data_IF_023246250301
#
_entry.id   IF_023246250301
#
_cell.length_a   1.000
_cell.length_b   1.000
_cell.length_c   1.000
_cell.angle_alpha   90.00
_cell.angle_beta   90.00
_cell.angle_gamma   90.00
#
_symmetry.space_group_name_H-M   'P 1'
#
loop_
_entity.id
_entity.type
_entity.pdbx_description
1 polymer ?
#
# COMPACT_ATOMS: atom_id res chain seq x y z
N UNK A 1 -4.34 -79.07 17.02
CA UNK A 1 -2.91 -79.33 17.14
C UNK A 1 -1.50 -78.73 16.57
N UNK A 2 -1.47 -77.99 16.87
CA UNK A 2 -0.08 -77.28 16.10
C UNK A 2 1.26 -78.03 16.12
N UNK A 3 1.80 -78.04 14.87
CA UNK A 3 3.12 -77.43 15.01
C UNK A 3 4.14 -78.34 14.11
N UNK A 4 5.12 -77.58 14.04
CA UNK A 4 6.25 -77.64 13.41
C UNK A 4 6.42 -77.38 11.39
N UNK A 5 7.15 -75.91 11.20
CA UNK A 5 8.63 -75.63 11.12
C UNK A 5 9.15 -76.26 9.72
N UNK A 6 9.12 -75.43 9.27
CA UNK A 6 10.46 -75.93 8.21
C UNK A 6 10.91 -74.49 8.08
N UNK A 7 12.39 -74.20 7.62
CA UNK A 7 13.38 -73.37 7.83
C UNK A 7 13.82 -73.17 6.11
N UNK A 8 14.19 -72.50 5.54
CA UNK A 8 15.44 -72.20 5.13
C UNK A 8 15.04 -72.65 3.07
N UNK A 9 15.35 -71.12 2.70
CA UNK A 9 16.86 -71.06 1.90
C UNK A 9 16.48 -69.63 0.84
N UNK A 10 17.77 -68.86 0.94
CA UNK A 10 18.53 -68.00 -0.37
C UNK A 10 17.81 -66.47 -0.25
N UNK A 11 18.31 -66.10 0.13
CA UNK A 11 18.84 -64.23 -0.18
C UNK A 11 19.36 -64.56 -1.72
N UNK A 12 18.94 -63.52 -2.74
CA UNK A 12 19.49 -62.85 -3.39
C UNK A 12 18.64 -61.33 -4.15
N UNK A 13 19.46 -60.37 -4.62
CA UNK A 13 19.69 -58.75 -4.29
C UNK A 13 18.34 -58.63 -5.88
N UNK A 14 18.21 -57.41 -6.05
CA UNK A 14 18.02 -56.52 -6.88
C UNK A 14 16.85 -56.04 -7.30
N UNK A 15 16.56 -54.47 -6.55
CA UNK A 15 16.06 -53.58 -7.39
C UNK A 15 14.82 -53.54 -8.54
N UNK A 16 13.91 -53.42 -8.92
CA UNK A 16 13.51 -52.22 -9.92
C UNK A 16 11.82 -52.00 -10.03
N UNK A 17 11.40 -50.80 -9.63
CA UNK A 17 10.47 -50.13 -10.44
C UNK A 17 8.75 -50.64 -10.27
N UNK A 18 8.07 -49.59 -10.69
CA UNK A 18 6.56 -49.48 -10.92
C UNK A 18 5.53 -50.31 -9.70
N UNK A 19 4.85 -49.20 -9.64
CA UNK A 19 3.67 -48.58 -9.67
C UNK A 19 2.00 -47.97 -9.24
N UNK A 20 1.84 -47.52 -8.95
CA UNK A 20 0.28 -46.51 -8.91
C UNK A 20 -0.37 -47.56 -7.60
N UNK A 21 -0.90 -46.83 -6.89
CA UNK A 21 -2.33 -47.36 -6.41
C UNK A 21 -3.01 -45.37 -5.90
N UNK A 22 -4.33 -45.67 -6.25
CA UNK A 22 -4.52 -44.37 -6.75
C UNK A 22 -5.63 -44.18 -4.84
N UNK A 23 -6.20 -43.04 -4.88
CA UNK A 23 -6.85 -42.71 -3.90
C UNK A 23 -7.43 -41.10 -4.49
N UNK A 24 -8.17 -40.71 -5.19
CA UNK A 24 -9.07 -39.44 -5.06
C UNK A 24 -10.34 -40.12 -5.47
N UNK A 25 -11.41 -39.16 -5.53
CA UNK A 25 -12.02 -37.89 -5.22
C UNK A 25 -13.08 -37.94 -3.61
N UNK A 26 -13.61 -36.85 -3.63
CA UNK A 26 -14.57 -35.32 -3.69
C UNK A 26 -14.25 -34.65 -2.43
N UNK A 27 -14.33 -33.47 -2.05
CA UNK A 27 -15.31 -32.33 -2.73
C UNK A 27 -14.42 -30.60 -2.60
N UNK A 28 -14.16 -30.39 -3.51
CA UNK A 28 -15.08 -28.74 -3.97
C UNK A 28 -15.51 -27.69 -3.23
N UNK A 29 -14.61 -27.43 -3.21
CA UNK A 29 -15.15 -26.08 -2.88
C UNK A 29 -14.39 -24.65 -3.91
N UNK A 30 -15.04 -24.39 -5.00
CA UNK A 30 -14.71 -23.48 -6.01
C UNK A 30 -14.12 -22.75 -5.62
N UNK A 31 -12.87 -22.53 -6.43
CA UNK A 31 -11.92 -21.05 -7.06
C UNK A 31 -12.88 -20.22 -7.78
N UNK A 32 -13.19 -19.44 -6.98
CA UNK A 32 -14.29 -18.34 -8.39
C UNK A 32 -13.37 -17.99 -9.42
N UNK A 33 -13.89 -18.58 -10.58
CA UNK A 33 -12.70 -17.84 -11.92
C UNK A 33 -13.41 -16.74 -12.48
N UNK A 34 -13.36 -15.88 -11.39
CA UNK A 34 -13.70 -14.06 -11.51
C UNK A 34 -12.10 -13.41 -11.94
N UNK A 35 -11.65 -13.93 -11.81
CA UNK A 35 -10.52 -13.34 -12.02
C UNK A 35 -9.88 -13.03 -13.65
N UNK A 36 -10.72 -13.62 -14.02
CA UNK A 36 -10.29 -13.91 -16.04
C UNK A 36 -11.49 -13.13 -16.45
N UNK A 37 -12.53 -12.09 -16.14
CA UNK A 37 -13.35 -11.93 -16.96
C UNK A 37 -14.08 -10.27 -16.56
N UNK A 38 -12.94 -9.27 -16.15
CA UNK A 38 -13.07 -7.97 -15.99
C UNK A 38 -11.44 -7.23 -16.85
N UNK A 39 -12.19 -6.83 -17.71
CA UNK A 39 -11.00 -6.36 -18.75
C UNK A 39 -10.06 -5.14 -18.18
N UNK A 40 -9.22 -4.95 -19.23
CA UNK A 40 -8.61 -4.28 -19.21
C UNK A 40 -8.33 -2.47 -19.07
N UNK A 41 -8.24 -2.84 -17.38
CA UNK A 41 -7.84 -1.33 -17.05
C UNK A 41 -7.10 -1.03 -15.96
N UNK A 42 -5.80 -1.01 -16.60
CA UNK A 42 -4.12 -0.93 -16.06
C UNK A 42 -4.25 -1.22 -14.72
N UNK A 43 -3.97 -2.47 -14.14
CA UNK A 43 -3.47 -3.13 -13.27
C UNK A 43 -1.98 -3.63 -13.70
N UNK A 44 -1.20 -2.55 -14.48
CA UNK A 44 0.27 -3.37 -14.10
C UNK A 44 1.06 -2.55 -12.81
N UNK A 45 0.47 -3.74 -11.92
CA UNK A 45 1.75 -3.95 -11.12
C UNK A 45 3.02 -4.48 -11.18
N UNK A 46 4.07 -3.58 -12.28
CA UNK A 46 4.86 -3.83 -11.92
C UNK A 46 6.00 -4.39 -11.12
N UNK A 47 6.09 -5.38 -9.98
CA UNK A 47 6.56 -5.86 -9.02
C UNK A 47 8.08 -5.55 -9.19
N UNK A 48 8.38 -4.53 -9.10
CA UNK A 48 9.97 -4.04 -8.21
C UNK A 48 9.77 -4.51 -6.70
N UNK A 49 10.61 -4.41 -6.36
CA UNK A 49 11.05 -4.41 -4.41
C UNK A 49 10.17 -3.72 -4.16
N UNK A 50 10.24 -2.15 -4.54
CA UNK A 50 9.31 -0.71 -3.70
C UNK A 50 8.05 -1.28 -3.26
N UNK A 51 7.43 -1.93 -4.71
CA UNK A 51 5.79 -2.34 -4.61
C UNK A 51 5.96 -3.64 -4.09
N UNK A 52 6.80 -4.23 -3.09
CA UNK A 52 6.51 -5.50 -2.04
C UNK A 52 6.16 -4.50 -0.91
N UNK A 53 7.33 -3.49 -1.06
CA UNK A 53 7.62 -2.60 0.62
C UNK A 53 5.87 -1.74 1.27
N UNK A 54 5.42 -1.24 -0.23
CA UNK A 54 4.50 -0.95 -0.34
C UNK A 54 3.02 -1.86 0.06
N UNK A 55 2.83 -2.95 -0.48
CA UNK A 55 1.67 -3.93 -0.85
C UNK A 55 1.84 -4.27 1.08
N UNK A 56 2.40 -4.41 1.96
CA UNK A 56 3.13 -4.73 2.88
C UNK A 56 2.70 -3.53 3.41
N UNK A 57 2.65 -2.36 3.59
CA UNK A 57 2.65 -1.05 4.23
C UNK A 57 0.78 -1.09 4.09
N UNK A 58 0.41 -1.02 2.95
CA UNK A 58 -1.24 -1.21 2.70
C UNK A 58 -1.99 -2.36 3.60
N UNK A 59 -1.37 -3.64 3.45
CA UNK A 59 -1.76 -5.05 4.48
C UNK A 59 -1.68 -4.34 5.72
N UNK A 60 -1.15 -3.39 6.27
CA UNK A 60 -0.70 -3.41 7.62
C UNK A 60 -1.73 -2.64 7.92
N UNK A 61 -2.20 -1.53 7.74
CA UNK A 61 -3.10 -0.95 8.06
C UNK A 61 -4.63 -1.35 6.92
N UNK A 62 -4.83 -2.21 6.34
CA UNK A 62 -5.87 -3.07 6.27
C UNK A 62 -6.62 -2.32 4.95
N UNK A 63 -5.91 -1.39 3.78
CA UNK A 63 -6.20 -1.12 2.35
C UNK A 63 -5.88 -2.34 1.67
N UNK A 64 -6.51 -3.33 0.88
CA UNK A 64 -6.03 -4.33 -0.27
C UNK A 64 -6.42 -3.79 -1.28
N UNK A 65 -5.45 -3.47 -2.57
CA UNK A 65 -5.94 -3.58 -3.27
C UNK A 65 -6.94 -2.62 -4.12
N UNK A 66 -6.86 -1.41 -3.24
CA UNK A 66 -8.25 -0.08 -2.84
C UNK A 66 -7.53 0.88 -2.61
N UNK A 67 -6.22 1.27 -3.28
CA UNK A 67 -5.22 2.61 -4.05
C UNK A 67 -5.48 3.25 -5.28
N UNK A 68 -5.47 4.30 -5.51
CA UNK A 68 -5.55 4.43 -6.61
C UNK A 68 -3.91 4.95 -7.09
N UNK A 69 -3.37 6.18 -5.86
CA UNK A 69 -1.89 6.63 -6.10
C UNK A 69 -1.55 6.63 -4.76
N UNK A 70 -0.37 6.56 -4.49
CA UNK A 70 0.61 6.86 -3.20
C UNK A 70 1.72 7.45 -3.00
N UNK A 71 2.18 8.42 -2.47
CA UNK A 71 3.34 8.49 -2.23
C UNK A 71 4.06 9.07 -1.16
N UNK A 72 5.05 9.15 -0.97
CA UNK A 72 6.08 10.00 0.22
C UNK A 72 5.73 11.39 0.55
N UNK A 73 5.23 12.46 1.17
CA UNK A 73 5.46 13.18 1.34
C UNK A 73 5.92 13.87 2.58
N UNK A 74 6.54 15.31 2.70
CA UNK A 74 6.93 15.90 3.45
C UNK A 74 5.91 16.94 4.17
N UNK A 75 5.83 16.73 5.39
CA UNK A 75 4.31 17.47 5.92
C UNK A 75 5.48 18.29 6.78
N UNK A 76 4.71 19.94 6.65
CA UNK A 76 5.68 20.92 7.48
C UNK A 76 4.42 21.75 8.11
N UNK A 77 4.05 21.45 9.82
CA UNK A 77 3.01 22.04 10.19
C UNK A 77 3.78 22.31 12.07
N UNK A 78 3.33 23.69 12.11
CA UNK A 78 3.98 23.96 13.37
C UNK A 78 5.16 23.70 13.91
N UNK A 79 6.08 24.47 12.90
CA UNK A 79 7.28 24.54 12.82
C UNK A 79 8.09 22.95 13.22
N UNK A 80 7.35 21.98 12.44
CA UNK A 80 7.66 20.48 12.61
C UNK A 80 8.14 19.76 11.13
N UNK A 81 8.63 18.75 10.88
CA UNK A 81 8.59 18.33 9.25
C UNK A 81 8.51 16.74 10.23
N UNK A 82 7.60 16.53 9.12
CA UNK A 82 7.13 14.57 9.22
C UNK A 82 6.94 14.25 7.78
N UNK A 83 8.23 13.03 7.45
CA UNK A 83 7.49 12.16 6.66
C UNK A 83 6.38 11.08 7.05
N UNK A 84 5.71 11.64 6.07
CA UNK A 84 4.01 10.57 5.75
C UNK A 84 3.81 9.68 4.64
N UNK A 85 3.23 8.69 4.43
CA UNK A 85 2.77 8.48 3.19
C UNK A 85 1.31 8.38 3.61
N UNK A 86 1.37 9.65 1.79
CA UNK A 86 -0.13 9.25 1.55
C UNK A 86 -0.72 8.31 0.22
N UNK A 87 -1.83 8.55 0.20
CA UNK A 87 -2.67 7.29 -0.24
C UNK A 87 -4.29 7.75 -0.65
N UNK A 88 -4.27 7.84 -1.84
CA UNK A 88 -5.63 8.10 -2.02
C UNK A 88 -6.16 6.62 -2.80
N UNK A 89 -7.36 6.73 -2.27
CA UNK A 89 -8.01 5.57 -2.64
C UNK A 89 -8.88 5.32 -3.38
N UNK A 90 -9.18 4.59 -4.19
CA UNK A 90 -10.29 3.84 -5.40
C UNK A 90 -11.79 4.83 -4.73
N UNK A 91 -12.11 4.68 -3.02
CA UNK A 91 -13.28 5.03 -2.53
C UNK A 91 -13.26 6.40 -2.26
N UNK A 92 -12.39 7.30 -2.91
CA UNK A 92 -12.10 8.80 -3.20
C UNK A 92 -11.67 9.18 -1.87
N UNK A 93 -11.31 8.82 -0.84
CA UNK A 93 -10.50 9.03 0.74
C UNK A 93 -9.45 9.44 0.33
N UNK A 94 -8.26 10.05 0.60
CA UNK A 94 -7.40 10.65 1.60
C UNK A 94 -6.75 9.94 2.73
N UNK A 95 -5.87 8.72 2.73
CA UNK A 95 -5.35 8.40 3.77
C UNK A 95 -3.92 8.76 4.18
N UNK A 96 -3.48 9.75 5.42
CA UNK A 96 -2.17 9.95 5.31
C UNK A 96 -1.65 8.74 6.83
N UNK A 97 -0.87 8.34 6.79
CA UNK A 97 -0.05 7.09 7.44
C UNK A 97 1.05 7.93 8.41
N UNK A 98 1.27 7.21 9.59
CA UNK A 98 2.67 7.50 10.50
C UNK A 98 3.04 6.08 10.09
N UNK A 99 4.94 6.06 10.00
CA UNK A 99 5.56 5.26 10.29
C UNK A 99 6.13 5.07 11.92
N UNK A 100 5.62 3.47 12.15
CA UNK A 100 6.12 3.28 13.51
C UNK A 100 7.41 2.63 13.51
N UNK A 101 8.68 3.01 13.54
CA UNK A 101 9.68 2.69 13.76
C UNK A 101 9.98 1.64 14.61
N UNK A 102 9.69 1.37 15.60
CA UNK A 102 9.77 0.57 16.84
C UNK A 102 8.89 -0.92 16.00
N UNK A 103 7.96 -0.34 15.69
CA UNK A 103 7.01 -1.87 15.33
C UNK A 103 7.34 -1.95 13.83
N UNK A 104 7.90 -1.33 13.40
CA UNK A 104 8.11 -1.71 11.61
C UNK A 104 6.75 -1.68 10.52
N UNK A 105 5.81 -1.03 11.26
CA UNK A 105 4.13 -0.97 11.03
C UNK A 105 3.81 0.04 10.59
N UNK A 106 2.85 1.10 9.90
CA UNK A 106 2.33 2.01 9.38
C UNK A 106 1.16 2.04 10.19
N UNK A 107 1.04 3.18 10.62
CA UNK A 107 -0.33 3.34 11.40
C UNK A 107 -1.38 4.53 10.40
N UNK A 108 -2.64 4.52 10.53
CA UNK A 108 -3.20 5.58 9.97
C UNK A 108 -3.51 6.63 10.83
N UNK A 109 -2.77 8.08 10.56
CA UNK A 109 -3.21 8.87 11.53
C UNK A 109 -4.69 9.83 11.31
N UNK A 110 -4.75 9.61 9.62
CA UNK A 110 -5.85 10.32 9.28
C UNK A 110 -6.23 9.72 8.15
N UNK A 111 -8.02 9.41 7.97
CA UNK A 111 -8.77 9.33 6.89
C UNK A 111 -9.95 10.06 6.56
N UNK A 112 -10.04 10.80 5.59
CA UNK A 112 -10.76 11.97 5.08
C UNK A 112 -11.20 11.87 3.71
N UNK A 113 -12.35 11.72 3.72
CA UNK A 113 -13.12 11.92 2.05
C UNK A 113 -12.73 13.45 1.17
N UNK A 114 -12.23 12.96 0.08
CA UNK A 114 -11.66 13.97 -0.77
C UNK A 114 -12.59 14.81 -1.05
N UNK A 115 -13.79 14.87 -0.79
CA UNK A 115 -14.61 16.12 -1.19
C UNK A 115 -15.01 17.05 0.04
N UNK A 116 -13.90 16.94 1.03
CA UNK A 116 -13.64 17.59 2.56
C UNK A 116 -12.43 18.27 1.91
N UNK A 117 -11.70 17.58 1.11
CA UNK A 117 -10.15 18.45 1.05
C UNK A 117 -10.52 19.21 0.34
N UNK A 118 -9.38 20.80 0.53
CA UNK A 118 -9.49 22.00 -0.04
C UNK A 118 -7.81 22.38 -0.59
N UNK A 119 -7.54 22.87 -1.73
CA UNK A 119 -5.74 22.75 -2.14
C UNK A 119 -5.87 24.60 -2.13
N UNK A 120 -4.87 24.78 -1.32
CA UNK A 120 -4.39 26.31 -2.22
C UNK A 120 -3.21 26.43 -2.70
N UNK A 121 -3.18 27.06 -3.84
CA UNK A 121 -2.05 27.24 -5.01
C UNK A 121 -1.51 28.71 -4.85
N UNK A 122 -2.47 29.63 -4.19
CA UNK A 122 -2.44 30.89 -4.46
C UNK A 122 -2.04 31.53 -2.87
N UNK A 123 -0.57 32.08 -2.23
CA UNK A 123 -0.41 32.32 -0.87
C UNK A 123 -1.11 33.59 -0.60
N UNK A 124 -1.68 34.24 -1.46
CA UNK A 124 -2.66 34.98 -1.23
C UNK A 124 -4.29 35.00 -0.42
N UNK A 125 -4.15 33.60 -0.39
CA UNK A 125 -5.65 33.09 0.19
C UNK A 125 -5.77 32.19 1.36
N UNK A 126 -4.18 32.18 1.67
CA UNK A 126 -3.99 30.98 2.54
C UNK A 126 -3.56 31.90 4.13
N UNK A 127 -3.79 31.56 5.06
CA UNK A 127 -3.81 31.83 6.57
C UNK A 127 -2.72 32.59 7.07
N UNK A 128 -2.29 33.40 7.70
CA UNK A 128 -1.06 33.53 7.92
C UNK A 128 -0.05 33.03 8.65
N UNK A 129 -0.76 32.01 9.84
CA UNK A 129 0.09 30.99 10.33
C UNK A 129 0.87 30.33 8.96
N UNK A 130 0.53 29.76 8.19
CA UNK A 130 1.03 28.86 6.64
C UNK A 130 1.87 29.86 6.17
N UNK A 131 2.19 31.64 6.05
CA UNK A 131 2.93 31.90 5.81
C UNK A 131 3.55 32.18 6.26
N UNK A 132 3.85 32.16 7.99
CA UNK A 132 4.48 32.28 8.89
C UNK A 132 5.59 31.15 9.04
N UNK A 133 5.02 29.50 8.75
CA UNK A 133 5.56 28.20 8.43
C UNK A 133 6.28 28.54 7.39
N UNK A 134 6.18 29.26 6.29
CA UNK A 134 6.87 29.44 4.70
C UNK A 134 8.12 29.94 4.74
N UNK A 135 7.80 31.15 5.67
CA UNK A 135 9.16 32.37 6.08
C UNK A 135 9.83 31.39 6.87
N UNK A 136 9.58 30.66 8.05
CA UNK A 136 10.68 30.32 8.78
C UNK A 136 11.09 29.09 8.21
N UNK A 137 10.92 28.85 7.01
CA UNK A 137 11.72 27.71 6.43
C UNK A 137 13.20 28.32 5.87
N UNK A 138 14.05 27.62 5.95
CA UNK A 138 15.33 27.91 5.11
C UNK A 138 15.47 27.74 4.02
N UNK A 139 14.55 26.77 3.55
CA UNK A 139 14.49 26.40 1.93
C UNK A 139 13.01 26.36 1.78
N UNK A 140 12.05 26.63 0.46
CA UNK A 140 10.86 26.76 0.25
C UNK A 140 11.11 26.39 -1.16
N UNK A 141 10.14 25.31 -1.54
CA UNK A 141 10.40 25.16 -3.19
C UNK A 141 8.81 24.85 -3.87
N UNK A 142 8.28 26.55 -3.95
CA UNK A 142 6.78 26.11 -4.72
C UNK A 142 6.79 25.31 -5.71
N UNK A 143 7.31 25.09 -6.38
CA UNK A 143 6.78 24.11 -7.54
C UNK A 143 6.73 22.26 -6.73
N UNK A 144 7.34 22.28 -6.01
CA UNK A 144 7.08 20.86 -5.46
C UNK A 144 5.95 20.83 -4.55
N UNK A 145 5.67 22.08 -3.70
CA UNK A 145 4.50 21.96 -2.65
C UNK A 145 3.14 21.79 -3.00
N UNK A 146 2.35 21.70 -2.57
CA UNK A 146 1.02 22.27 -2.30
C UNK A 146 0.60 22.44 -0.67
N UNK A 147 -0.64 23.37 -0.61
CA UNK A 147 -0.93 23.45 0.73
C UNK A 147 -2.25 22.73 0.82
N UNK A 148 -2.69 21.74 1.71
CA UNK A 148 -4.01 20.82 1.55
C UNK A 148 -4.44 21.02 3.18
N UNK A 149 -5.56 21.50 3.38
CA UNK A 149 -6.62 21.65 4.05
C UNK A 149 -7.62 20.60 4.45
N UNK A 150 -8.13 20.25 5.18
CA UNK A 150 -9.50 19.38 5.88
C UNK A 150 -9.61 20.06 7.13
N UNK A 151 -10.92 19.07 6.96
CA UNK A 151 -12.03 19.09 8.56
C UNK A 151 -11.44 19.00 9.66
N UNK A 152 -11.34 19.70 10.80
CA UNK A 152 -11.12 19.54 12.10
C UNK A 152 -9.24 19.39 12.12
N UNK A 153 -8.70 19.93 10.90
CA UNK A 153 -7.26 20.16 10.56
C UNK A 153 -6.97 21.38 10.30
N UNK A 154 -6.01 21.67 10.49
CA UNK A 154 -5.39 23.12 10.13
C UNK A 154 -4.96 22.90 8.64
N UNK A 155 -4.96 24.02 8.08
CA UNK A 155 -3.88 23.92 6.40
C UNK A 155 -2.32 23.29 6.92
N UNK A 156 -2.04 22.18 6.18
CA UNK A 156 -0.93 21.00 5.76
C UNK A 156 0.13 22.17 4.99
N UNK A 157 1.74 22.41 4.63
CA UNK A 157 2.40 22.62 4.10
C UNK A 157 3.01 21.37 3.32
N UNK A 158 2.32 20.67 2.50
CA UNK A 158 2.95 19.33 1.97
C UNK A 158 3.97 19.26 0.50
N UNK A 159 4.89 18.78 0.69
CA UNK A 159 6.45 19.05 0.01
C UNK A 159 6.21 17.31 -0.66
N UNK A 160 6.16 17.22 -2.37
CA UNK A 160 6.55 16.41 -2.98
C UNK A 160 7.81 16.23 -3.50
N UNK A 161 8.40 15.14 -3.61
CA UNK A 161 9.93 14.51 -3.83
C UNK A 161 10.19 15.70 -5.82
N UNK A 162 8.96 15.46 -6.34
CA UNK A 162 8.62 16.38 -7.69
C UNK A 162 7.78 17.24 -7.64
N UNK A 163 8.09 17.85 -8.80
CA UNK A 163 6.44 19.06 -9.27
C UNK A 163 5.74 17.99 -10.22
N UNK A 164 6.35 17.22 -10.75
CA UNK A 164 5.52 15.83 -11.36
C UNK A 164 4.58 15.56 -10.85
N UNK A 165 4.98 14.74 -9.94
CA UNK A 165 4.42 14.14 -8.35
C UNK A 165 3.42 14.99 -8.06
N UNK A 166 3.67 15.83 -7.57
CA UNK A 166 2.56 17.22 -7.01
C UNK A 166 1.49 17.64 -8.29
N UNK A 167 1.82 17.66 -9.64
CA UNK A 167 0.74 18.43 -10.31
C UNK A 167 -0.31 16.98 -10.86
N UNK A 168 0.25 15.85 -10.55
CA UNK A 168 -0.68 14.28 -10.90
C UNK A 168 -1.56 14.34 -9.27
N UNK A 169 -0.85 14.72 -7.93
CA UNK A 169 -1.48 14.31 -6.94
C UNK A 169 -2.55 15.99 -7.04
N UNK A 170 -2.60 17.43 -7.12
CA UNK A 170 -3.61 18.19 -7.49
C UNK A 170 -4.64 18.04 -8.66
N UNK A 171 -4.28 17.57 -9.59
CA UNK A 171 -4.96 16.67 -10.30
C UNK A 171 -6.16 15.91 -10.17
N UNK A 172 -5.22 14.93 -9.74
CA UNK A 172 -6.56 14.07 -8.64
C UNK A 172 -7.08 14.13 -6.92
N UNK A 173 -6.83 15.13 -6.47
CA UNK A 173 -8.03 15.74 -5.60
C UNK A 173 -8.42 16.56 -5.65
N UNK A 174 -9.07 17.24 -7.55
CA UNK A 174 -9.59 17.65 -7.96
C UNK A 174 -10.65 17.42 -8.82
N UNK A 175 -10.27 15.93 -9.16
CA UNK A 175 -11.18 15.23 -10.09
C UNK A 175 -12.72 14.77 -8.86
#
# INVERSE_FOLDING_TARGET
>A
MNNNIDNNIHIDEHIIKKSSRESHPLTRKSRSISRYFLGNKHSSIDITTNDINITRCLTSIGIFDSYDIWTYVTLYHNYRTYRRLFIITNKNELIISKSNIKQSLLKIKYRINLNRIWIYTNIENINESIINEITSLTYYDYHRTLIIGWPLGENFLVEFDTKNIRDTWYTRIQS
#
